data_IF_544572559978
#
_entry.id   IF_544572559978
#
_cell.length_a   1.000
_cell.length_b   1.000
_cell.length_c   1.000
_cell.angle_alpha   90.00
_cell.angle_beta   90.00
_cell.angle_gamma   90.00
#
_symmetry.space_group_name_H-M   'P 1'
#
loop_
_entity.id
_entity.type
_entity.pdbx_description
1 polymer ?
#
# COMPACT_ATOMS: atom_id res chain seq x y z
N UNK A 1 -23.52 -2.69 6.61
CA UNK A 1 -22.25 -2.23 7.16
C UNK A 1 -21.47 -1.73 5.91
N UNK A 2 -20.62 -0.82 5.99
CA UNK A 2 -19.62 -0.57 4.68
C UNK A 2 -18.35 -1.87 4.60
N UNK A 3 -18.57 -2.44 4.01
CA UNK A 3 -17.28 -3.44 3.88
C UNK A 3 -15.64 -2.79 3.40
N UNK A 4 -15.42 -2.38 4.79
CA UNK A 4 -14.03 -1.58 4.20
C UNK A 4 -12.79 -2.83 4.19
N UNK A 5 -12.51 -2.88 2.76
CA UNK A 5 -11.40 -3.82 2.20
C UNK A 5 -10.46 -3.33 2.66
N UNK A 6 -9.44 -4.22 3.50
CA UNK A 6 -8.14 -4.29 3.98
C UNK A 6 -7.23 -5.00 3.05
N UNK A 7 -5.90 -5.25 3.00
CA UNK A 7 -4.92 -6.11 2.75
C UNK A 7 -3.79 -5.44 3.14
N UNK A 8 -2.84 -5.97 3.49
CA UNK A 8 -1.47 -5.65 4.48
C UNK A 8 -0.85 -6.45 3.38
N UNK A 9 0.65 -5.32 3.22
CA UNK A 9 1.44 -5.47 2.08
C UNK A 9 2.71 -5.26 2.92
N UNK A 10 3.74 -6.36 2.87
CA UNK A 10 5.20 -6.39 3.81
C UNK A 10 6.15 -6.04 2.51
N UNK A 11 7.05 -4.78 2.72
CA UNK A 11 8.14 -4.77 2.37
C UNK A 11 8.97 -6.44 1.92
N UNK A 12 9.20 -7.01 0.75
CA UNK A 12 9.92 -7.85 0.12
C UNK A 12 10.98 -7.14 -0.63
N UNK A 13 12.17 -7.72 0.05
CA UNK A 13 13.66 -7.87 -0.56
C UNK A 13 14.23 -6.45 -0.35
N UNK A 14 15.70 -5.80 -0.82
CA UNK A 14 16.21 -4.80 -0.84
C UNK A 14 14.96 -3.75 -0.20
N UNK A 15 13.51 -3.60 -0.83
CA UNK A 15 13.21 -2.63 -0.66
C UNK A 15 13.41 -2.34 0.78
N UNK A 16 13.75 -0.77 1.34
CA UNK A 16 13.88 -0.49 2.94
C UNK A 16 11.79 -0.18 2.78
N UNK A 17 11.82 -0.08 3.99
CA UNK A 17 10.59 0.17 4.51
C UNK A 17 10.11 1.91 4.18
N UNK A 18 10.81 2.02 4.43
CA UNK A 18 11.02 3.91 3.67
C UNK A 18 10.34 3.93 2.03
N UNK A 19 10.97 3.37 1.83
CA UNK A 19 10.43 3.44 -0.38
C UNK A 19 8.86 2.56 0.14
N UNK A 20 8.75 1.85 0.87
CA UNK A 20 7.05 1.12 0.57
C UNK A 20 6.52 2.40 1.25
N UNK A 21 6.87 3.18 2.11
CA UNK A 21 6.06 4.25 2.85
C UNK A 21 6.09 5.77 1.76
N UNK A 22 7.41 5.84 0.77
CA UNK A 22 7.02 6.65 0.10
C UNK A 22 5.82 6.59 -1.19
N UNK A 23 5.70 5.10 -1.54
CA UNK A 23 5.48 4.39 -2.67
C UNK A 23 3.63 4.80 -1.80
N UNK A 24 3.31 4.18 -0.79
CA UNK A 24 2.00 4.34 -0.40
C UNK A 24 2.04 6.34 -0.48
N UNK A 25 2.38 7.31 0.13
CA UNK A 25 2.42 8.17 0.26
C UNK A 25 2.01 8.76 -1.80
N UNK A 26 2.93 8.26 -2.56
CA UNK A 26 2.53 8.47 -4.08
C UNK A 26 1.05 8.67 -4.19
N UNK A 27 0.58 6.82 -3.95
CA UNK A 27 -0.70 6.12 -4.04
C UNK A 27 -1.71 7.33 -3.78
N UNK A 28 -1.62 7.44 -2.30
CA UNK A 28 -2.39 8.14 -1.45
C UNK A 28 -2.76 9.90 -2.06
N UNK A 29 -1.98 10.18 -2.54
CA UNK A 29 -1.57 11.63 -3.16
C UNK A 29 -2.76 11.64 -4.86
N UNK A 30 -2.91 10.20 -5.36
CA UNK A 30 -3.18 10.10 -6.66
C UNK A 30 -4.68 9.73 -6.03
N UNK A 31 -5.20 9.09 -5.13
CA UNK A 31 -6.47 8.78 -4.47
C UNK A 31 -6.61 8.94 -3.11
N UNK A 32 -7.59 9.66 -2.99
CA UNK A 32 -8.22 9.61 -1.98
C UNK A 32 -9.05 9.06 -1.52
N UNK A 33 -9.30 8.17 -2.10
CA UNK A 33 -10.43 6.83 -1.67
C UNK A 33 -9.61 5.53 -0.70
N UNK A 34 -8.18 5.76 -0.80
CA UNK A 34 -7.38 4.60 0.30
C UNK A 34 -6.66 5.16 1.07
N UNK A 35 -7.08 4.48 2.57
CA UNK A 35 -5.99 4.78 3.65
C UNK A 35 -5.15 4.07 3.55
N UNK A 36 -3.80 4.33 4.13
CA UNK A 36 -2.71 3.56 4.25
C UNK A 36 -2.57 3.96 5.92
N UNK A 37 -2.24 2.79 6.66
CA UNK A 37 -2.02 2.37 8.16
C UNK A 37 -0.35 1.93 7.74
N UNK A 38 0.19 2.54 8.05
CA UNK A 38 2.02 1.27 8.20
C UNK A 38 2.19 1.42 9.51
N UNK A 39 2.67 0.54 10.03
CA UNK A 39 2.83 -0.56 11.68
C UNK A 39 4.56 -0.53 10.92
N UNK A 40 5.03 -0.08 12.23
CA UNK A 40 6.64 0.14 12.10
C UNK A 40 7.44 -0.53 13.25
N UNK A 41 6.55 -1.32 13.58
CA UNK A 41 7.05 -2.66 14.56
C UNK A 41 6.98 -3.68 13.33
N UNK A 42 5.94 -4.30 12.64
CA UNK A 42 6.07 -5.36 12.01
C UNK A 42 6.62 -5.07 10.85
N UNK A 43 7.46 -3.56 10.41
CA UNK A 43 7.66 -3.20 9.21
C UNK A 43 6.66 -3.41 7.95
N UNK A 44 5.54 -3.28 8.28
CA UNK A 44 4.04 -3.31 7.03
C UNK A 44 3.29 -2.15 6.98
N UNK A 45 2.55 -2.19 5.62
CA UNK A 45 1.68 -1.46 5.73
C UNK A 45 0.26 -1.92 5.64
N UNK A 46 -0.68 -1.28 6.14
CA UNK A 46 -1.96 -1.99 6.00
C UNK A 46 -2.93 -0.36 4.53
N UNK A 47 -2.98 -1.34 3.72
CA UNK A 47 -4.01 -0.58 2.79
C UNK A 47 -5.90 -0.82 3.03
N UNK A 48 -6.32 0.18 2.89
CA UNK A 48 -7.88 0.10 3.66
C UNK A 48 -8.33 1.10 1.99
N UNK A 49 -10.06 0.64 1.73
CA UNK A 49 -10.40 1.05 0.54
C UNK A 49 -11.88 0.71 0.49
N UNK A 50 -12.89 1.49 0.34
CA UNK A 50 -14.29 0.90 0.36
C UNK A 50 -14.33 0.27 -1.12
N UNK A 51 -13.77 0.89 -2.05
CA UNK A 51 -13.37 -0.24 -3.07
C UNK A 51 -12.39 -0.84 -3.68
N UNK A 52 -12.89 -2.64 -3.37
CA UNK A 52 -12.02 -3.34 -4.02
C UNK A 52 -11.43 -3.78 -5.63
N UNK A 53 -11.50 -2.76 -5.99
CA UNK A 53 -10.78 -2.49 -7.82
C UNK A 53 -9.47 -1.63 -7.39
N UNK A 54 -10.01 -0.53 -6.70
CA UNK A 54 -8.97 0.60 -5.97
C UNK A 54 -7.95 -0.04 -5.20
N UNK A 55 -8.57 -0.60 -4.41
CA UNK A 55 -7.74 -1.72 -3.31
C UNK A 55 -6.60 -2.66 -3.60
N UNK A 56 -7.44 -3.45 -4.99
CA UNK A 56 -5.91 -4.27 -5.55
C UNK A 56 -5.26 -3.34 -6.59
N UNK A 57 -5.87 -2.79 -7.45
CA UNK A 57 -4.61 -1.53 -7.80
C UNK A 57 -3.33 -0.79 -7.46
N UNK A 58 -4.01 -0.29 -6.12
CA UNK A 58 -2.85 0.36 -4.96
C UNK A 58 -1.88 -1.01 -4.42
N UNK A 59 -2.20 -2.10 -4.55
CA UNK A 59 -1.92 -3.19 -3.90
C UNK A 59 -0.73 -4.05 -4.68
N UNK A 60 -1.19 -4.04 -6.31
CA UNK A 60 -0.63 -4.58 -7.21
C UNK A 60 0.73 -3.36 -7.80
N UNK A 61 0.70 -1.80 -7.64
CA UNK A 61 1.04 -1.00 -7.73
C UNK A 61 2.42 -0.80 -6.56
N UNK A 62 2.18 -1.03 -5.20
CA UNK A 62 2.85 -1.09 -4.38
C UNK A 62 4.12 -2.48 -4.65
N UNK A 63 3.15 -3.61 -4.72
CA UNK A 63 4.31 -5.01 -5.27
C UNK A 63 5.04 -4.28 -6.59
N UNK A 64 4.70 -3.65 -7.54
CA UNK A 64 5.57 -3.53 -8.80
C UNK A 64 6.78 -2.47 -8.09
N UNK A 65 6.79 -1.42 -7.12
CA UNK A 65 7.85 -0.74 -6.59
C UNK A 65 8.93 -1.74 -5.92
N UNK A 66 8.16 -2.72 -5.36
CA UNK A 66 9.24 -3.56 -4.78
C UNK A 66 9.76 -4.50 -5.67
N UNK A 67 9.11 -4.24 -7.33
CA UNK A 67 9.61 -5.48 -8.04
C UNK A 67 11.10 -4.82 -8.85
N UNK A 68 11.52 -3.82 -8.99
CA UNK A 68 12.77 -2.84 -9.33
C UNK A 68 12.36 -2.46 -10.65
N UNK A 69 10.93 -2.37 -11.31
CA UNK A 69 10.53 -1.72 -12.70
C UNK A 69 10.64 0.28 -11.86
N UNK A 70 11.38 0.79 -12.35
CA UNK A 70 11.24 2.46 -12.38
C UNK A 70 10.24 3.31 -12.07
#
# INVERSE_FOLDING_TARGET
>A
MPHLFKKTVAPKGKLDFAGLKNACQKIKNRSSKIDFQTNNFLKVVFVKSYDKKELEKAVKKLRSYQNGKK
#
